data_IF_629436671485
#
_entry.id   IF_629436671485
#
_cell.length_a   1.000
_cell.length_b   1.000
_cell.length_c   1.000
_cell.angle_alpha   90.00
_cell.angle_beta   90.00
_cell.angle_gamma   90.00
#
_symmetry.space_group_name_H-M   'P 1'
#
loop_
_entity.id
_entity.type
_entity.pdbx_description
1 polymer ?
#
# COMPACT_ATOMS: atom_id res chain seq x y z
N UNK A 1 43.40 -33.49 12.78
CA UNK A 1 42.88 -33.13 11.33
C UNK A 1 42.00 -31.77 11.88
N UNK A 2 42.76 -30.43 12.24
CA UNK A 2 41.75 -29.27 12.02
C UNK A 2 40.21 -28.91 10.80
N UNK A 3 39.22 -28.86 11.10
CA UNK A 3 38.64 -28.60 10.36
C UNK A 3 38.53 -27.04 10.22
N UNK A 4 39.02 -26.32 9.06
CA UNK A 4 38.84 -25.13 8.79
C UNK A 4 37.30 -24.49 8.75
N UNK A 5 36.95 -23.99 9.42
CA UNK A 5 35.80 -22.91 9.74
C UNK A 5 35.85 -22.34 8.48
N UNK A 6 35.29 -22.45 7.40
CA UNK A 6 35.14 -21.22 6.34
C UNK A 6 34.06 -19.93 6.53
N UNK A 7 34.47 -19.18 6.03
CA UNK A 7 33.94 -17.75 6.41
C UNK A 7 32.77 -17.08 6.12
N UNK A 8 32.58 -16.17 7.19
CA UNK A 8 31.28 -16.05 6.97
C UNK A 8 31.25 -14.90 5.71
N UNK A 9 30.11 -15.28 4.73
CA UNK A 9 30.58 -14.54 3.53
C UNK A 9 29.40 -13.43 3.91
N UNK A 10 30.01 -12.30 3.67
CA UNK A 10 29.17 -10.95 4.29
C UNK A 10 28.29 -10.61 2.63
N UNK A 11 27.20 -11.20 2.87
CA UNK A 11 26.03 -10.70 1.94
C UNK A 11 25.57 -9.44 1.95
N UNK A 12 26.01 -8.21 2.47
CA UNK A 12 25.32 -7.07 2.84
C UNK A 12 26.02 -6.31 1.55
N UNK A 13 26.62 -6.63 0.30
CA UNK A 13 27.02 -5.72 -0.84
C UNK A 13 25.85 -6.37 -2.18
N UNK A 14 25.52 -7.54 -1.66
CA UNK A 14 24.55 -8.13 -3.04
C UNK A 14 23.55 -7.39 -2.83
N UNK A 15 22.55 -7.16 -2.10
CA UNK A 15 21.21 -7.22 -2.09
C UNK A 15 20.88 -5.62 -2.65
N UNK A 16 21.60 -5.04 -3.09
CA UNK A 16 21.64 -3.37 -3.77
C UNK A 16 21.95 -3.55 -4.72
N UNK A 17 22.12 -4.43 -5.43
CA UNK A 17 22.53 -4.22 -7.56
C UNK A 17 22.67 -5.84 -7.58
N UNK A 18 21.53 -6.60 -7.40
CA UNK A 18 22.06 -8.15 -8.19
C UNK A 18 21.79 -8.06 -9.74
N UNK A 19 22.73 -8.44 -10.62
CA UNK A 19 22.66 -8.88 -12.25
C UNK A 19 22.53 -10.14 -12.04
N UNK A 20 21.02 -10.53 -12.53
CA UNK A 20 20.48 -11.77 -12.43
C UNK A 20 20.50 -12.45 -13.80
N UNK A 21 20.88 -13.64 -13.62
CA UNK A 21 20.90 -14.15 -15.22
C UNK A 21 20.01 -14.97 -15.72
N UNK A 22 19.66 -15.85 -16.84
CA UNK A 22 18.20 -16.22 -17.44
C UNK A 22 17.58 -17.53 -16.65
N UNK A 23 18.56 -17.99 -15.92
CA UNK A 23 17.91 -18.77 -14.81
C UNK A 23 17.99 -18.25 -13.36
N UNK A 24 17.72 -16.82 -13.33
CA UNK A 24 17.37 -16.16 -11.55
C UNK A 24 18.15 -16.44 -11.03
N UNK A 25 19.60 -16.14 -11.19
CA UNK A 25 20.54 -16.83 -10.00
C UNK A 25 21.43 -15.08 -10.59
N UNK A 26 22.12 -14.73 -9.32
CA UNK A 26 22.09 -13.23 -8.93
C UNK A 26 24.02 -13.86 -9.29
N UNK A 27 24.42 -12.91 -10.73
CA UNK A 27 26.05 -13.14 -10.81
C UNK A 27 27.33 -13.13 -10.25
N UNK A 28 27.07 -11.84 -9.36
CA UNK A 28 27.70 -11.54 -8.00
C UNK A 28 27.73 -11.99 -7.11
N UNK A 29 26.87 -12.44 -6.54
CA UNK A 29 26.96 -13.30 -5.34
C UNK A 29 26.42 -15.26 -5.40
N UNK A 30 25.76 -15.69 -6.34
CA UNK A 30 25.42 -16.94 -6.57
C UNK A 30 24.44 -17.15 -6.28
N UNK A 31 23.34 -16.06 -5.49
CA UNK A 31 22.07 -16.47 -5.33
C UNK A 31 21.19 -17.05 -6.26
N UNK A 32 19.99 -18.20 -5.74
CA UNK A 32 19.47 -18.78 -6.98
C UNK A 32 17.93 -17.72 -6.47
N UNK A 33 17.85 -16.73 -5.74
CA UNK A 33 16.64 -15.95 -4.96
C UNK A 33 16.55 -14.79 -6.19
N UNK A 34 15.68 -14.46 -7.14
CA UNK A 34 15.19 -13.68 -7.66
C UNK A 34 13.93 -13.05 -6.97
N UNK A 35 13.63 -11.34 -7.34
CA UNK A 35 12.03 -11.23 -7.01
C UNK A 35 10.91 -11.63 -8.29
N UNK A 36 9.95 -12.35 -8.28
CA UNK A 36 8.77 -12.07 -8.96
C UNK A 36 8.65 -11.08 -9.90
N UNK A 37 8.86 -11.90 -11.14
CA UNK A 37 9.12 -10.64 -12.19
C UNK A 37 7.59 -10.32 -12.57
N UNK A 38 6.49 -11.15 -12.11
CA UNK A 38 5.34 -10.85 -12.50
C UNK A 38 4.63 -9.81 -10.98
N UNK A 39 3.70 -9.10 -11.38
CA UNK A 39 2.67 -8.44 -10.02
C UNK A 39 2.06 -9.57 -9.81
N UNK A 40 2.37 -10.05 -8.08
CA UNK A 40 1.16 -10.35 -7.08
C UNK A 40 0.39 -9.29 -6.58
N UNK A 41 -0.63 -10.15 -6.37
CA UNK A 41 -1.58 -9.26 -5.38
C UNK A 41 -0.42 -8.68 -3.60
N UNK A 42 -0.72 -7.54 -3.27
CA UNK A 42 -0.17 -7.23 -2.17
C UNK A 42 -0.75 -7.65 -0.89
N UNK A 43 -0.43 -8.04 0.09
CA UNK A 43 -1.36 -8.48 1.37
C UNK A 43 -0.85 -7.59 2.50
N UNK A 44 -1.72 -7.22 3.42
CA UNK A 44 -1.97 -6.37 4.40
C UNK A 44 -3.18 -6.88 5.27
N UNK A 45 -2.91 -6.69 6.61
CA UNK A 45 -3.34 -7.03 7.87
C UNK A 45 -3.42 -5.81 8.67
N UNK A 46 -4.90 -5.24 9.09
CA UNK A 46 -4.89 -3.99 9.85
C UNK A 46 -6.11 -4.48 10.86
N UNK A 47 -5.69 -3.73 11.57
CA UNK A 47 -7.03 -3.32 13.23
C UNK A 47 -8.47 -2.85 12.53
N UNK A 48 -9.27 -3.56 13.01
CA UNK A 48 -10.89 -3.03 12.96
C UNK A 48 -11.58 -3.14 14.44
N UNK A 49 -11.97 -2.08 15.18
CA UNK A 49 -12.97 -2.35 16.13
C UNK A 49 -14.16 -3.03 15.83
N UNK A 50 -14.60 -2.72 14.88
CA UNK A 50 -16.10 -3.28 14.17
C UNK A 50 -16.48 -3.83 12.98
N UNK A 51 -16.19 -5.36 12.50
CA UNK A 51 -15.95 -5.86 11.17
C UNK A 51 -17.48 -5.69 10.35
N UNK A 52 -18.64 -5.54 11.08
CA UNK A 52 -19.71 -4.99 10.31
C UNK A 52 -19.23 -3.80 9.82
N UNK A 53 -19.25 -2.54 10.33
CA UNK A 53 -18.67 -1.12 10.02
C UNK A 53 -18.02 -1.73 8.74
N UNK A 54 -16.69 -1.99 9.19
CA UNK A 54 -15.82 -2.39 8.13
C UNK A 54 -16.35 -2.63 6.76
N UNK A 55 -16.85 -3.84 6.78
CA UNK A 55 -17.64 -4.24 5.93
C UNK A 55 -18.32 -3.57 4.52
N UNK A 56 -19.66 -2.88 5.70
CA UNK A 56 -20.05 -1.72 5.19
C UNK A 56 -19.29 -0.77 4.14
N UNK A 57 -17.94 -0.38 4.66
CA UNK A 57 -17.20 0.61 4.57
C UNK A 57 -16.40 0.32 3.10
N UNK A 58 -15.54 -0.81 3.68
CA UNK A 58 -15.09 -1.60 2.44
C UNK A 58 -16.17 -2.12 0.90
N UNK A 59 -17.36 -2.46 1.46
CA UNK A 59 -17.77 -3.16 0.14
C UNK A 59 -18.62 -2.04 -0.31
N UNK A 60 -19.53 -1.04 0.59
CA UNK A 60 -20.36 -0.52 -0.03
C UNK A 60 -19.78 0.80 -0.78
N UNK A 61 -18.78 1.55 0.00
CA UNK A 61 -18.09 3.15 -0.27
C UNK A 61 -17.04 2.75 -1.09
N UNK A 62 -16.46 1.95 -0.85
CA UNK A 62 -14.80 1.66 -1.86
C UNK A 62 -15.04 0.47 -2.64
N UNK A 63 -16.29 -0.68 -3.20
CA UNK A 63 -16.39 -1.32 -4.53
C UNK A 63 -15.73 -2.64 -4.03
N UNK A 64 -15.25 -2.89 -2.98
CA UNK A 64 -14.54 -4.08 -2.27
C UNK A 64 -15.51 -5.56 -2.55
N UNK A 65 -14.94 -6.71 -2.88
CA UNK A 65 -15.55 -7.73 -2.57
C UNK A 65 -15.19 -8.55 -1.53
N UNK A 66 -15.69 -8.83 -0.40
CA UNK A 66 -15.08 -9.76 0.97
C UNK A 66 -14.82 -11.20 0.02
N UNK A 67 -13.86 -11.61 0.68
CA UNK A 67 -13.48 -13.40 0.40
C UNK A 67 -14.02 -14.20 1.57
N UNK A 68 -12.66 -14.99 2.61
CA UNK A 68 -12.97 -15.53 3.60
C UNK A 68 -13.10 -14.62 4.87
N UNK A 69 -14.62 -15.03 5.41
CA UNK A 69 -14.79 -14.13 6.75
C UNK A 69 -14.93 -15.44 7.67
N UNK A 70 -14.67 -14.96 8.89
CA UNK A 70 -14.48 -15.47 10.20
C UNK A 70 -14.85 -14.81 11.48
N UNK A 71 -15.29 -14.99 12.26
CA UNK A 71 -15.33 -14.03 13.53
C UNK A 71 -15.09 -13.19 14.26
N UNK A 72 -13.77 -12.97 13.74
CA UNK A 72 -12.73 -12.01 13.98
C UNK A 72 -11.87 -11.79 12.72
N UNK A 73 -12.32 -11.75 11.47
CA UNK A 73 -12.06 -11.31 10.72
C UNK A 73 -12.19 -11.36 9.65
N UNK A 74 -12.07 -10.47 8.40
CA UNK A 74 -12.81 -10.35 7.38
C UNK A 74 -12.03 -10.12 6.09
N UNK A 75 -11.58 -10.52 5.03
CA UNK A 75 -10.92 -10.76 3.78
C UNK A 75 -11.52 -9.90 2.73
N UNK A 76 -10.72 -8.74 2.31
CA UNK A 76 -11.49 -7.66 1.32
C UNK A 76 -10.42 -8.03 -0.29
N UNK A 77 -11.08 -8.08 -1.29
CA UNK A 77 -10.48 -8.06 -2.43
C UNK A 77 -10.52 -6.17 -2.78
N UNK A 78 -8.87 -6.05 -2.10
CA UNK A 78 -9.07 -4.06 -2.68
C UNK A 78 -8.33 -3.65 -3.91
N UNK A 79 -8.78 -3.45 -4.89
CA UNK A 79 -8.62 -3.20 -5.63
C UNK A 79 -7.28 -3.80 -6.28
N UNK A 80 -7.68 -4.88 -6.50
CA UNK A 80 -6.77 -6.56 -7.04
C UNK A 80 -5.46 -6.95 -5.59
N UNK A 81 -5.43 -6.32 -4.41
CA UNK A 81 -4.71 -6.38 -3.32
C UNK A 81 -5.57 -7.19 -2.73
N UNK A 82 -5.13 -7.65 -1.44
CA UNK A 82 -5.73 -8.93 -0.70
C UNK A 82 -5.48 -8.06 0.81
N UNK A 83 -6.74 -7.29 1.47
CA UNK A 83 -6.37 -6.88 2.79
C UNK A 83 -7.41 -7.43 3.84
N UNK A 84 -6.78 -7.68 4.58
CA UNK A 84 -7.35 -8.69 5.93
C UNK A 84 -7.68 -7.54 7.39
N UNK A 85 -9.33 -7.03 7.34
CA UNK A 85 -9.49 -6.62 8.80
C UNK A 85 -9.59 -7.68 10.03
N UNK A 86 -8.88 -7.62 10.89
CA UNK A 86 -8.87 -8.14 12.00
C UNK A 86 -9.73 -7.28 13.40
N UNK A 87 -10.45 -8.25 13.93
CA UNK A 87 -11.11 -7.54 14.95
C UNK A 87 -10.61 -7.52 16.33
N UNK A 88 -9.98 -6.32 16.65
CA UNK A 88 -9.49 -5.97 17.73
C UNK A 88 -10.17 -5.47 19.19
N UNK A 89 -10.23 -5.91 20.56
CA UNK A 89 -10.84 -4.96 21.95
C UNK A 89 -10.08 -3.55 21.32
N UNK A 90 -8.88 -3.10 21.28
CA UNK A 90 -8.93 -1.69 21.31
C UNK A 90 -8.05 -1.14 20.53
N UNK A 91 -8.30 -0.36 19.58
CA UNK A 91 -7.49 0.50 18.50
C UNK A 91 -6.03 0.51 19.41
N UNK A 92 -5.03 0.57 18.06
CA UNK A 92 -3.65 0.68 18.77
C UNK A 92 -3.67 2.56 18.58
N UNK A 93 -2.75 3.15 19.50
CA UNK A 93 -2.38 4.42 19.13
C UNK A 93 -1.12 4.31 18.27
N UNK A 94 -1.22 5.41 16.93
CA UNK A 94 -0.68 5.61 16.19
C UNK A 94 0.49 6.88 15.78
N UNK A 95 1.67 6.61 15.69
CA UNK A 95 2.33 7.93 16.00
C UNK A 95 2.17 8.69 14.66
N UNK A 96 1.98 10.10 14.58
CA UNK A 96 1.58 11.01 13.56
C UNK A 96 2.65 11.76 12.51
N UNK A 97 2.95 11.99 11.41
CA UNK A 97 3.95 12.74 11.52
C UNK A 97 3.02 13.78 9.95
N UNK A 98 3.43 15.29 9.85
CA UNK A 98 2.95 16.17 9.09
C UNK A 98 3.03 16.11 7.61
N UNK A 99 1.33 15.79 6.98
CA UNK A 99 1.20 15.58 5.72
C UNK A 99 0.12 16.88 4.78
N UNK A 100 0.54 18.00 4.49
CA UNK A 100 -0.45 19.17 3.92
C UNK A 100 -1.05 19.81 4.82
N UNK A 101 0.11 19.62 6.19
CA UNK A 101 -0.68 20.98 7.64
C UNK A 101 -1.55 19.84 8.12
N UNK A 102 -1.98 18.51 8.11
CA UNK A 102 -2.66 17.83 8.62
C UNK A 102 -1.63 16.64 9.55
N UNK A 103 -2.00 16.47 10.56
CA UNK A 103 -1.30 15.16 11.70
C UNK A 103 -2.01 13.82 10.76
N UNK A 104 -1.50 13.13 10.07
CA UNK A 104 -1.74 11.82 9.43
C UNK A 104 -0.77 10.89 10.39
N UNK A 105 -1.54 9.68 10.64
CA UNK A 105 -0.94 8.96 11.01
C UNK A 105 -0.13 8.01 10.21
N UNK A 106 1.48 7.89 10.61
CA UNK A 106 2.65 7.15 10.03
C UNK A 106 2.31 5.94 8.94
N UNK A 107 1.60 4.94 9.49
CA UNK A 107 1.09 3.86 9.00
C UNK A 107 -0.64 4.39 8.80
N UNK A 108 -0.53 4.60 6.90
CA UNK A 108 -1.64 4.37 6.32
C UNK A 108 -1.24 3.81 5.28
N UNK A 109 -2.46 3.41 4.49
CA UNK A 109 -2.73 2.59 3.40
C UNK A 109 -3.00 2.84 2.56
N UNK A 110 -3.27 2.10 0.84
CA UNK A 110 -4.48 3.15 -0.05
C UNK A 110 -3.39 2.12 -1.47
N UNK A 111 -3.70 2.67 -2.29
CA UNK A 111 -3.50 2.22 -4.08
C UNK A 111 -3.24 3.46 -4.56
N UNK A 112 -1.94 3.41 -5.46
CA UNK A 112 -1.59 4.23 -6.39
C UNK A 112 -2.21 3.51 -8.03
N UNK A 113 -3.01 4.30 -8.08
CA UNK A 113 -4.30 4.30 -9.14
C UNK A 113 -4.08 4.58 -10.83
N UNK A 114 -4.62 4.56 -12.08
CA UNK A 114 -4.74 4.86 -12.93
C UNK A 114 -5.35 6.32 -12.85
N UNK A 115 -5.01 7.65 -13.14
CA UNK A 115 -5.15 8.59 -13.47
C UNK A 115 -7.08 8.93 -13.69
N UNK A 116 -7.74 8.38 -14.30
CA UNK A 116 -8.82 7.94 -14.78
C UNK A 116 -9.48 7.73 -13.74
N UNK A 117 -9.20 6.22 -13.22
CA UNK A 117 -9.43 5.68 -12.00
C UNK A 117 -9.88 6.39 -10.48
N UNK A 118 -8.81 7.09 -10.41
CA UNK A 118 -8.78 7.90 -9.02
C UNK A 118 -9.71 9.15 -9.14
N UNK A 119 -10.24 9.88 -10.26
CA UNK A 119 -11.33 10.97 -10.68
C UNK A 119 -11.90 10.23 -10.34
N UNK A 120 -12.57 9.12 -10.95
CA UNK A 120 -13.77 8.56 -10.96
C UNK A 120 -14.19 8.14 -9.63
N UNK A 121 -13.27 7.37 -8.90
CA UNK A 121 -13.17 7.16 -6.96
C UNK A 121 -13.67 8.20 -6.46
N UNK A 122 -12.53 9.39 -6.84
CA UNK A 122 -13.05 11.10 -6.39
C UNK A 122 -14.30 11.15 -6.37
N UNK A 123 -15.29 11.23 -7.55
CA UNK A 123 -15.95 11.68 -8.03
C UNK A 123 -17.40 10.84 -7.41
N UNK A 124 -16.85 9.21 -7.21
CA UNK A 124 -18.25 8.83 -6.53
C UNK A 124 -18.29 8.83 -5.31
N UNK A 125 -17.08 9.35 -3.83
CA UNK A 125 -16.88 9.46 -2.93
C UNK A 125 -17.56 10.79 -2.63
N UNK A 126 -17.40 12.15 -3.37
CA UNK A 126 -17.89 13.28 -3.05
C UNK A 126 -19.60 12.81 -3.26
N UNK A 127 -19.91 12.31 -4.75
CA UNK A 127 -21.45 11.64 -4.64
C UNK A 127 -22.26 11.31 -3.29
N UNK A 128 -21.28 9.98 -1.99
CA UNK A 128 -21.47 9.48 -1.45
C UNK A 128 -21.44 10.00 -0.34
N UNK A 129 -20.89 11.23 -0.26
CA UNK A 129 -20.95 12.09 1.08
C UNK A 129 -19.98 11.78 2.14
N UNK A 130 -18.50 11.17 1.11
CA UNK A 130 -17.60 11.07 2.20
C UNK A 130 -16.92 12.19 2.69
N UNK A 131 -16.42 12.03 3.93
CA UNK A 131 -15.54 12.85 4.58
C UNK A 131 -14.08 12.98 4.16
N UNK A 132 -13.54 14.14 3.47
CA UNK A 132 -12.09 13.45 3.11
C UNK A 132 -10.88 14.82 4.24
N UNK A 133 -10.37 13.81 5.11
CA UNK A 133 -9.09 14.13 5.63
C UNK A 133 -8.34 15.34 5.21
N UNK A 134 -7.57 14.69 4.07
CA UNK A 134 -7.10 15.42 3.44
C UNK A 134 -7.78 15.58 2.25
N UNK A 135 -8.65 16.89 1.35
CA UNK A 135 -9.35 16.74 0.14
C UNK A 135 -8.33 16.51 -0.97
N UNK A 136 -9.39 16.24 -2.13
CA UNK A 136 -8.45 15.66 -3.49
C UNK A 136 -8.11 16.71 -4.10
N UNK A 137 -7.25 17.04 -4.38
CA UNK A 137 -6.15 17.63 -5.48
C UNK A 137 -4.82 17.13 -5.74
N UNK A 138 -4.03 17.83 -6.38
CA UNK A 138 -2.74 18.01 -7.21
C UNK A 138 -1.73 18.37 -6.45
N UNK A 139 -0.83 17.72 -6.26
CA UNK A 139 0.24 18.30 -5.98
C UNK A 139 1.09 18.47 -7.00
N UNK A 140 2.40 19.36 -7.32
CA UNK A 140 3.57 19.69 -8.30
C UNK A 140 2.63 19.73 -9.28
N UNK A 141 1.53 20.68 -9.61
CA UNK A 141 0.47 20.94 -11.21
C UNK A 141 1.36 21.76 -11.75
N UNK A 142 1.53 20.73 -13.31
CA UNK A 142 2.27 21.31 -14.35
C UNK A 142 3.85 20.95 -14.14
N UNK A 143 4.16 20.09 -13.41
CA UNK A 143 5.52 20.05 -12.88
C UNK A 143 5.56 18.24 -12.92
N UNK A 144 7.23 17.44 -13.35
CA UNK A 144 7.52 16.80 -13.36
C UNK A 144 7.02 16.20 -11.84
N UNK A 145 6.62 14.83 -11.80
CA UNK A 145 6.07 14.41 -10.42
C UNK A 145 4.39 14.27 -10.10
N UNK A 146 3.60 14.92 -10.85
CA UNK A 146 2.60 15.77 -11.16
C UNK A 146 1.75 14.32 -10.40
N UNK A 147 1.39 14.48 -9.24
CA UNK A 147 -0.03 13.70 -8.39
C UNK A 147 -1.00 14.28 -7.78
N UNK A 148 -1.94 13.28 -7.81
CA UNK A 148 -3.00 13.69 -7.16
C UNK A 148 -3.18 13.16 -6.29
N UNK A 149 -3.91 13.54 -4.97
CA UNK A 149 -3.82 12.46 -3.42
C UNK A 149 -5.66 12.99 -3.13
N UNK A 150 -5.63 12.29 -2.20
CA UNK A 150 -7.29 12.03 -0.85
C UNK A 150 -6.59 11.18 -0.38
N UNK A 151 -7.12 11.67 1.38
CA UNK A 151 -7.43 10.97 1.98
C UNK A 151 -8.64 10.45 2.81
N UNK A 152 -9.19 9.83 2.94
CA UNK A 152 -9.88 8.94 4.15
C UNK A 152 -9.72 8.46 5.24
N UNK A 153 -11.04 8.61 5.50
CA UNK A 153 -10.56 6.81 7.46
C UNK A 153 -11.92 6.35 6.97
N UNK A 154 -11.59 5.35 7.60
CA UNK A 154 -12.36 3.74 7.74
C UNK A 154 -13.32 4.30 9.07
N UNK A 155 -14.33 3.72 9.21
CA UNK A 155 -14.91 3.76 10.56
C UNK A 155 -14.49 3.24 12.14
N UNK A 156 -12.95 2.21 12.03
CA UNK A 156 -12.25 2.09 12.53
C UNK A 156 -10.90 3.44 13.07
N UNK A 157 -11.27 4.08 12.41
CA UNK A 157 -9.82 5.35 12.28
C UNK A 157 -8.34 4.92 11.25
N UNK A 158 -8.47 3.89 10.65
CA UNK A 158 -7.68 3.70 9.73
C UNK A 158 -7.67 4.30 8.41
N UNK A 159 -6.39 5.44 8.36
CA UNK A 159 -6.29 6.01 7.05
C UNK A 159 -5.83 5.88 6.06
N UNK A 160 -6.50 5.91 4.99
CA UNK A 160 -6.76 5.17 3.16
C UNK A 160 -5.97 6.59 2.54
N UNK A 161 -4.89 6.51 1.96
CA UNK A 161 -4.43 7.50 0.42
C UNK A 161 -4.69 6.84 -0.39
N UNK A 162 -5.44 7.54 -1.28
CA UNK A 162 -5.67 7.14 -3.12
C UNK A 162 -4.78 8.10 -3.99
N UNK A 163 -3.92 7.37 -4.92
CA UNK A 163 -2.70 8.29 -5.41
C UNK A 163 -3.02 7.96 -6.65
N UNK A 164 -2.75 9.31 -7.43
CA UNK A 164 -2.87 8.79 -8.60
C UNK A 164 -1.36 10.16 -9.64
N UNK A 165 -0.62 9.21 -10.54
CA UNK A 165 0.83 9.70 -11.08
C UNK A 165 -0.25 10.35 -12.33
N UNK A 166 0.40 11.47 -13.20
CA UNK A 166 -0.37 11.99 -14.35
C UNK A 166 0.96 11.22 -15.47
N UNK A 167 2.00 11.28 -14.74
CA UNK A 167 3.04 10.23 -15.68
C UNK A 167 3.35 8.90 -14.66
N UNK A 168 2.76 8.10 -15.16
CA UNK A 168 3.20 7.16 -14.19
C UNK A 168 4.78 6.46 -14.00
N UNK A 169 5.84 7.05 -14.78
CA UNK A 169 7.10 6.68 -14.95
C UNK A 169 7.49 7.53 -13.91
N UNK A 170 7.03 8.54 -13.39
CA UNK A 170 7.50 8.98 -11.86
C UNK A 170 6.77 8.26 -10.33
N UNK A 171 6.52 7.36 -10.87
CA UNK A 171 5.85 6.61 -9.62
C UNK A 171 6.98 6.23 -8.95
N UNK A 172 8.41 5.90 -9.30
CA UNK A 172 9.44 5.45 -8.79
C UNK A 172 10.64 5.96 -9.09
N UNK A 173 10.51 7.22 -9.82
CA UNK A 173 11.59 7.87 -10.07
C UNK A 173 12.15 8.85 -8.84
N UNK A 174 13.27 9.07 -9.03
CA UNK A 174 14.21 9.78 -7.54
C UNK A 174 14.21 10.99 -8.11
N UNK A 175 14.06 11.71 -9.39
CA UNK A 175 15.23 12.93 -9.84
C UNK A 175 13.92 14.00 -9.95
N UNK A 176 12.61 13.62 -9.32
CA UNK A 176 11.63 15.04 -9.71
C UNK A 176 11.59 15.71 -8.28
#
# INVERSE_FOLDING_TARGET
MAVQSSGSDDLSGCIRQCDWDENDVCRSCGTDYSPPKKLRPFHLAFPVDNLEKAKQFYVDTLGCTTGREKQESCVFKFFGHQIVAHLVPQMPNMSTNPVDGRDIPAMHFGIVMEWDDWHRLKDKLNKDGVEFVIGPYTRYEDQPGSQATMFIVDPSGNHLEFKSFKDESAIFDSDW
#
